data_IF_429979620321
#
_entry.id   IF_429979620321
#
_cell.length_a   1.000
_cell.length_b   1.000
_cell.length_c   1.000
_cell.angle_alpha   90.00
_cell.angle_beta   90.00
_cell.angle_gamma   90.00
#
_symmetry.space_group_name_H-M   'P 1'
#
loop_
_entity.id
_entity.type
_entity.pdbx_description
1 polymer ?
#
# COMPACT_ATOMS: atom_id res chain seq x y z
N UNK A 1 -23.18 -30.81 26.06
CA UNK A 1 -21.81 -31.95 24.68
C UNK A 1 -21.48 -31.54 23.97
N UNK A 2 -22.68 -30.17 23.21
CA UNK A 2 -22.97 -29.53 22.24
C UNK A 2 -21.92 -28.05 22.53
N UNK A 3 -21.62 -27.77 23.30
CA UNK A 3 -21.08 -26.64 23.72
C UNK A 3 -19.05 -26.82 23.61
N UNK A 4 -19.22 -27.93 24.07
CA UNK A 4 -17.83 -28.28 24.13
C UNK A 4 -16.59 -28.28 22.46
N UNK A 5 -17.34 -28.83 21.61
CA UNK A 5 -17.14 -28.63 20.28
C UNK A 5 -16.83 -27.33 19.81
N UNK A 6 -17.74 -26.16 19.82
CA UNK A 6 -18.35 -25.27 19.21
C UNK A 6 -17.18 -24.26 20.09
N UNK A 7 -16.37 -24.07 20.73
CA UNK A 7 -14.85 -23.61 21.51
C UNK A 7 -13.83 -24.08 20.23
N UNK A 8 -13.73 -25.11 20.24
CA UNK A 8 -12.07 -25.62 19.15
C UNK A 8 -12.84 -24.87 18.06
N UNK A 9 -14.00 -25.18 17.49
CA UNK A 9 -14.20 -24.59 15.82
C UNK A 9 -13.97 -23.12 15.51
N UNK A 10 -14.28 -22.67 16.80
CA UNK A 10 -14.77 -21.10 16.27
C UNK A 10 -13.06 -20.24 16.74
N UNK A 11 -12.27 -21.31 17.50
CA UNK A 11 -10.78 -20.71 17.93
C UNK A 11 -9.92 -21.28 16.69
N UNK A 12 -10.29 -22.40 15.71
CA UNK A 12 -9.54 -22.68 14.82
C UNK A 12 -10.05 -21.62 13.32
N UNK A 13 -11.28 -21.29 13.31
CA UNK A 13 -11.69 -20.24 12.72
C UNK A 13 -11.10 -18.70 12.70
N UNK A 14 -10.99 -18.29 13.77
CA UNK A 14 -10.20 -17.22 14.43
C UNK A 14 -8.89 -17.29 13.99
N UNK A 15 -7.95 -18.40 14.46
CA UNK A 15 -6.60 -18.55 13.71
C UNK A 15 -6.32 -18.81 12.24
N UNK A 16 -7.04 -19.40 11.79
CA UNK A 16 -7.81 -19.25 9.82
C UNK A 16 -7.60 -17.82 9.97
N UNK A 17 -8.28 -16.80 9.99
CA UNK A 17 -8.84 -16.10 9.45
C UNK A 17 -7.40 -15.25 10.19
N UNK A 18 -6.75 -14.83 11.17
CA UNK A 18 -5.93 -14.09 11.60
C UNK A 18 -4.28 -14.77 10.33
N UNK A 19 -4.21 -15.85 10.64
CA UNK A 19 -3.23 -16.51 9.50
C UNK A 19 -3.60 -15.87 8.01
N UNK A 20 -4.66 -15.71 7.96
CA UNK A 20 -4.78 -15.66 6.31
C UNK A 20 -4.46 -14.03 6.18
N UNK A 21 -5.22 -12.92 7.62
CA UNK A 21 -4.81 -11.76 7.55
C UNK A 21 -3.03 -11.62 7.52
N UNK A 22 -2.53 -12.26 7.96
CA UNK A 22 -1.35 -11.94 8.45
C UNK A 22 -0.46 -12.38 6.76
N UNK A 23 -1.12 -13.51 6.61
CA UNK A 23 -0.40 -13.92 4.36
C UNK A 23 -0.84 -12.99 3.40
N UNK A 24 -2.10 -12.24 3.90
CA UNK A 24 -2.52 -11.10 3.09
C UNK A 24 -1.43 -10.05 3.60
N UNK A 25 -1.39 -9.14 4.21
CA UNK A 25 -0.46 -8.49 4.68
C UNK A 25 0.98 -8.81 4.13
N UNK A 26 1.53 -9.84 4.67
CA UNK A 26 2.88 -10.16 3.70
C UNK A 26 2.70 -10.04 2.48
N UNK A 27 2.15 -10.51 1.87
CA UNK A 27 1.89 -10.20 0.16
C UNK A 27 1.94 -8.97 -0.22
N UNK A 28 1.46 -8.01 0.51
CA UNK A 28 2.05 -6.77 -0.15
C UNK A 28 3.55 -6.46 -0.22
N UNK A 29 4.13 -6.65 0.16
CA UNK A 29 5.80 -6.61 0.17
C UNK A 29 6.48 -7.88 -0.42
N UNK A 30 6.01 -8.64 -1.45
CA UNK A 30 6.50 -9.26 -2.46
C UNK A 30 6.21 -9.02 -3.81
N UNK A 31 6.39 -9.81 -5.01
CA UNK A 31 5.71 -9.41 -6.46
C UNK A 31 4.36 -8.71 -6.70
N UNK A 32 4.20 -8.24 -7.52
CA UNK A 32 2.77 -8.00 -7.42
C UNK A 32 2.24 -8.68 -9.12
N UNK A 33 0.95 -8.92 -9.33
CA UNK A 33 0.46 -9.02 -10.44
C UNK A 33 0.42 -8.02 -11.38
N UNK A 34 0.18 -8.12 -12.85
CA UNK A 34 0.51 -6.75 -14.15
C UNK A 34 1.68 -6.86 -14.84
N UNK A 35 1.47 -5.92 -15.74
CA UNK A 35 2.60 -6.31 -17.05
C UNK A 35 3.59 -5.06 -16.53
N UNK A 36 5.14 -5.58 -15.79
CA UNK A 36 5.94 -4.84 -16.27
C UNK A 36 6.81 -4.40 -17.16
N UNK A 37 7.44 -3.28 -16.73
CA UNK A 37 7.33 -2.31 -18.29
C UNK A 37 8.23 -0.84 -17.39
N UNK A 38 9.75 -1.12 -17.75
CA UNK A 38 10.29 0.15 -17.92
C UNK A 38 10.31 1.18 -18.36
N UNK A 39 10.66 2.79 -17.92
CA UNK A 39 10.36 4.28 -18.76
C UNK A 39 11.39 3.68 -19.83
N UNK A 40 12.52 3.05 -19.92
CA UNK A 40 13.20 2.95 -21.35
C UNK A 40 12.04 2.14 -22.41
N UNK A 41 11.94 1.45 -21.84
CA UNK A 41 11.06 0.48 -22.86
C UNK A 41 9.86 1.11 -23.51
N UNK A 42 9.01 2.03 -22.13
CA UNK A 42 7.84 2.85 -22.80
C UNK A 42 8.77 3.82 -23.98
N UNK A 43 9.69 4.61 -23.54
CA UNK A 43 10.17 6.05 -24.55
C UNK A 43 10.92 4.95 -25.88
N UNK A 44 11.60 3.79 -26.10
CA UNK A 44 11.15 3.23 -27.17
C UNK A 44 10.65 2.98 -28.21
N UNK A 45 9.27 2.20 -27.41
CA UNK A 45 8.14 2.33 -27.90
C UNK A 45 7.30 3.79 -28.50
N UNK A 46 7.54 4.29 -28.20
CA UNK A 46 7.10 5.87 -28.43
C UNK A 46 7.86 6.28 -29.49
N UNK A 47 9.22 6.16 -29.71
CA UNK A 47 10.50 6.82 -30.52
C UNK A 47 10.19 5.72 -31.99
N UNK A 48 8.92 4.83 -32.17
CA UNK A 48 8.60 4.55 -33.38
C UNK A 48 7.38 5.49 -33.95
N UNK A 49 8.12 5.77 -35.40
CA UNK A 49 6.99 6.80 -36.18
C UNK A 49 6.70 6.26 -37.14
N UNK A 50 5.52 6.02 -37.45
CA UNK A 50 4.43 6.45 -36.41
C UNK A 50 4.09 5.73 -35.45
N UNK A 51 3.52 6.04 -34.23
CA UNK A 51 3.02 5.15 -32.76
C UNK A 51 1.45 5.02 -33.42
N UNK A 52 1.28 3.67 -33.47
CA UNK A 52 0.21 3.26 -34.42
C UNK A 52 -0.90 2.82 -33.57
N UNK A 53 -0.35 2.96 -31.90
CA UNK A 53 -1.21 2.46 -30.91
C UNK A 53 -2.16 3.47 -30.51
N UNK A 54 -3.62 3.22 -30.08
CA UNK A 54 -4.54 4.23 -29.57
C UNK A 54 -4.22 5.18 -28.12
N UNK A 55 -4.42 6.04 -27.91
CA UNK A 55 -4.33 6.95 -27.32
C UNK A 55 -5.42 6.33 -26.25
N UNK A 56 -4.86 6.23 -24.53
CA UNK A 56 -6.12 5.87 -23.84
C UNK A 56 -6.79 7.10 -23.01
N UNK A 57 -5.11 7.42 -22.36
CA UNK A 57 -5.15 8.37 -20.95
C UNK A 57 -4.99 9.57 -21.71
N UNK A 58 -6.15 10.57 -21.07
CA UNK A 58 -6.14 12.09 -21.62
C UNK A 58 -5.39 12.69 -21.03
N UNK A 59 -5.34 13.72 -22.04
CA UNK A 59 -4.22 14.68 -21.42
C UNK A 59 -4.40 16.13 -20.18
N UNK A 60 -4.60 14.87 -19.60
CA UNK A 60 -4.67 15.67 -17.87
C UNK A 60 -3.93 15.60 -16.74
N UNK A 61 -3.23 16.42 -16.15
CA UNK A 61 -2.74 16.05 -14.80
C UNK A 61 -3.09 16.63 -13.50
N UNK A 62 -3.56 15.72 -12.83
CA UNK A 62 -3.78 16.15 -11.54
C UNK A 62 -2.62 16.45 -10.07
N UNK A 63 -2.57 17.55 -10.01
CA UNK A 63 -1.82 17.51 -8.18
C UNK A 63 -2.98 17.60 -7.44
N UNK A 64 -2.65 17.59 -6.18
CA UNK A 64 -3.44 17.61 -4.94
C UNK A 64 -2.48 18.77 -4.16
N UNK A 65 -3.05 20.03 -4.03
CA UNK A 65 -2.59 20.63 -2.55
C UNK A 65 -3.86 21.28 -1.57
N UNK A 66 -3.69 20.80 -0.60
CA UNK A 66 -4.81 21.09 0.45
C UNK A 66 -3.83 21.49 1.73
N UNK A 67 -3.70 23.23 1.79
CA UNK A 67 -3.23 24.04 2.69
C UNK A 67 -4.06 23.73 3.99
N UNK A 68 -3.57 23.16 5.16
CA UNK A 68 -4.04 22.52 6.38
C UNK A 68 -3.22 23.57 7.39
N UNK A 69 -2.34 24.00 6.95
CA UNK A 69 -1.56 24.94 7.91
C UNK A 69 -1.30 26.44 7.78
N UNK A 70 -2.36 26.62 6.38
CA UNK A 70 -2.57 28.11 5.99
C UNK A 70 -0.63 28.55 5.56
N UNK A 71 0.02 27.69 4.66
CA UNK A 71 0.98 28.13 4.02
C UNK A 71 1.11 27.28 2.58
N UNK A 72 2.20 28.96 2.21
CA UNK A 72 1.92 28.33 0.62
C UNK A 72 2.40 27.30 0.34
N UNK A 73 2.63 26.63 -1.09
CA UNK A 73 2.85 25.15 -1.45
C UNK A 73 4.87 25.81 -1.71
N UNK A 74 5.32 24.92 -1.05
CA UNK A 74 6.83 24.46 -1.30
C UNK A 74 7.59 24.54 -2.36
N UNK A 75 8.29 25.74 -2.05
CA UNK A 75 8.78 26.23 -3.45
C UNK A 75 9.67 25.05 -4.56
N UNK A 76 10.17 23.72 -3.88
CA UNK A 76 10.61 22.69 -4.53
C UNK A 76 9.20 22.31 -5.16
N UNK A 77 8.62 22.03 -4.60
CA UNK A 77 7.11 21.71 -5.15
C UNK A 77 6.23 22.43 -6.52
N UNK A 78 6.50 23.45 -6.44
CA UNK A 78 6.24 24.22 -7.37
C UNK A 78 7.00 24.84 -8.50
N UNK A 79 8.14 24.17 -8.06
CA UNK A 79 9.32 23.68 -9.52
C UNK A 79 9.02 22.74 -10.00
N UNK A 80 8.51 21.68 -9.01
CA UNK A 80 8.50 20.19 -9.88
C UNK A 80 7.19 20.69 -10.80
N UNK A 81 6.07 21.10 -10.41
CA UNK A 81 4.65 21.52 -11.00
C UNK A 81 4.49 21.90 -12.09
N UNK A 82 6.34 23.27 -12.06
CA UNK A 82 5.95 24.14 -12.87
C UNK A 82 6.62 23.18 -14.48
N UNK A 83 7.49 22.68 -13.47
CA UNK A 83 8.60 21.44 -15.07
C UNK A 83 7.71 20.49 -15.64
N UNK A 84 6.64 20.38 -14.87
CA UNK A 84 5.41 19.54 -15.31
C UNK A 84 4.71 19.90 -16.81
N UNK A 85 4.54 21.56 -16.22
CA UNK A 85 3.80 22.47 -17.38
C UNK A 85 4.29 22.49 -18.08
N UNK A 86 5.50 22.81 -18.10
CA UNK A 86 6.60 23.40 -19.35
C UNK A 86 6.85 22.15 -20.74
N UNK A 87 7.11 20.99 -19.80
CA UNK A 87 7.07 20.28 -20.16
C UNK A 87 5.99 19.17 -21.04
N UNK A 88 4.87 19.58 -21.02
CA UNK A 88 3.70 19.35 -21.44
C UNK A 88 2.41 20.45 -21.48
N UNK A 89 3.00 21.04 -22.44
CA UNK A 89 2.17 22.53 -22.56
C UNK A 89 0.92 22.40 -23.12
N UNK A 90 0.15 21.43 -24.00
CA UNK A 90 -0.89 21.10 -24.23
C UNK A 90 -1.59 20.48 -23.93
N UNK A 91 -1.57 19.97 -22.29
CA UNK A 91 -1.93 19.21 -21.61
C UNK A 91 -3.02 20.32 -20.62
N UNK A 92 -4.33 19.58 -19.67
CA UNK A 92 -4.73 20.01 -18.86
C UNK A 92 -4.29 20.01 -17.49
N UNK A 93 -4.24 21.12 -17.07
CA UNK A 93 -3.04 20.66 -15.75
C UNK A 93 -4.44 21.09 -14.39
N UNK A 94 -5.04 20.41 -13.38
CA UNK A 94 -5.64 20.70 -12.09
C UNK A 94 -4.88 20.73 -11.07
N UNK A 95 -4.87 21.96 -10.02
CA UNK A 95 -4.47 21.61 -9.17
C UNK A 95 -5.40 21.74 -8.00
N UNK A 96 -5.96 20.62 -7.40
CA UNK A 96 -7.11 20.50 -6.23
C UNK A 96 -6.88 20.94 -5.01
N UNK A 97 -7.81 22.29 -4.47
CA UNK A 97 -7.65 22.72 -3.23
C UNK A 97 -8.55 22.36 -2.39
N UNK A 98 -8.49 21.99 -1.04
CA UNK A 98 -9.24 21.32 0.20
C UNK A 98 -10.83 21.19 -0.50
N UNK A 99 -10.85 22.83 -0.59
CA UNK A 99 -12.78 23.13 -0.94
C UNK A 99 -13.02 22.48 -2.01
N UNK A 100 -12.48 22.50 -3.47
CA UNK A 100 -12.64 22.11 -4.68
C UNK A 100 -12.78 20.45 -4.49
N UNK A 101 -11.45 19.59 -3.89
CA UNK A 101 -11.73 18.39 -3.41
C UNK A 101 -12.67 17.65 -2.74
N UNK A 102 -13.60 18.52 -1.69
CA UNK A 102 -14.49 17.84 -1.20
C UNK A 102 -15.76 18.35 -1.87
N UNK A 103 -15.89 19.60 -2.78
CA UNK A 103 -16.96 19.56 -3.18
C UNK A 103 -17.49 18.55 -4.33
N UNK A 104 -16.31 17.84 -4.85
CA UNK A 104 -15.86 17.08 -6.20
C UNK A 104 -16.20 16.13 -5.59
N UNK A 105 -16.42 15.26 -4.73
CA UNK A 105 -16.36 14.30 -4.02
C UNK A 105 -18.04 14.32 -3.67
N UNK A 106 -18.77 15.42 -2.84
CA UNK A 106 -20.34 15.73 -2.95
C UNK A 106 -20.81 15.90 -4.65
N UNK A 107 -20.52 16.05 -5.12
CA UNK A 107 -20.98 16.21 -6.39
C UNK A 107 -21.36 14.74 -7.06
N UNK A 108 -19.88 14.21 -7.65
CA UNK A 108 -19.69 13.01 -7.97
C UNK A 108 -19.73 11.66 -7.16
N UNK A 109 -19.85 11.72 -6.14
CA UNK A 109 -19.70 10.35 -5.21
C UNK A 109 -20.00 10.52 -3.86
N UNK A 110 -21.32 11.36 -3.68
CA UNK A 110 -22.03 11.72 -2.66
C UNK A 110 -22.19 10.33 -1.37
N UNK A 111 -22.20 9.06 -1.77
CA UNK A 111 -22.18 7.95 -1.06
C UNK A 111 -20.74 7.91 0.16
N UNK A 112 -20.17 8.33 -0.83
CA UNK A 112 -18.41 8.20 -0.29
C UNK A 112 -18.00 9.47 0.98
N UNK A 113 -18.98 10.79 0.76
CA UNK A 113 -18.99 11.87 1.20
C UNK A 113 -18.71 11.76 2.50
N UNK A 114 -19.15 10.94 3.24
CA UNK A 114 -19.22 11.12 5.10
C UNK A 114 -17.71 9.69 5.02
N UNK A 115 -17.29 9.10 4.49
CA UNK A 115 -16.20 8.12 4.53
C UNK A 115 -15.25 9.47 4.80
N UNK A 116 -15.24 10.46 3.33
CA UNK A 116 -14.01 10.97 2.94
C UNK A 116 -13.95 12.32 4.04
N UNK A 117 -15.01 12.72 4.44
CA UNK A 117 -15.10 13.71 5.80
C UNK A 117 -14.81 13.31 7.35
N UNK A 118 -14.80 11.94 7.20
CA UNK A 118 -14.92 10.96 8.35
C UNK A 118 -13.43 10.32 8.72
N UNK A 119 -12.35 10.33 7.68
CA UNK A 119 -10.98 9.74 8.04
C UNK A 119 -10.20 10.65 9.31
N UNK A 120 -9.51 9.48 9.76
CA UNK A 120 -8.73 9.99 10.99
C UNK A 120 -7.39 11.10 10.65
N UNK A 121 -6.84 10.63 9.39
CA UNK A 121 -6.09 11.09 9.01
C UNK A 121 -5.83 12.29 7.81
N UNK A 122 -5.69 13.26 7.63
CA UNK A 122 -6.10 14.59 6.75
C UNK A 122 -5.13 13.57 4.97
N UNK A 123 -4.54 13.28 5.40
CA UNK A 123 -3.67 12.49 4.13
C UNK A 123 -4.22 11.64 3.49
N UNK A 124 -4.75 10.56 4.56
CA UNK A 124 -6.31 9.86 3.93
C UNK A 124 -6.87 10.63 2.76
N UNK A 125 -7.44 11.74 2.92
CA UNK A 125 -8.09 12.55 2.22
C UNK A 125 -8.08 12.78 0.90
N UNK A 126 -6.49 13.22 0.50
CA UNK A 126 -5.63 12.99 -0.68
C UNK A 126 -5.43 11.85 -1.36
N UNK A 127 -4.88 10.71 -0.65
CA UNK A 127 -4.81 9.63 -1.13
C UNK A 127 -6.39 9.05 -1.62
N UNK A 128 -7.47 9.22 -0.96
CA UNK A 128 -8.31 8.86 -1.57
C UNK A 128 -8.98 9.51 -2.68
N UNK A 129 -8.90 10.77 -2.87
CA UNK A 129 -9.22 11.36 -3.67
C UNK A 129 -8.56 11.58 -5.34
N UNK A 130 -7.37 10.99 -5.18
CA UNK A 130 -6.72 10.20 -6.46
C UNK A 130 -6.98 9.92 -7.23
N UNK A 131 -8.06 8.43 -6.24
CA UNK A 131 -8.23 7.23 -7.07
C UNK A 131 -10.09 7.93 -7.71
N UNK A 132 -10.59 8.71 -6.80
CA UNK A 132 -11.80 8.97 -7.65
C UNK A 132 -11.64 10.39 -8.60
N UNK A 133 -10.35 10.99 -8.79
CA UNK A 133 -10.13 11.77 -10.01
C UNK A 133 -10.02 11.05 -11.43
N UNK A 134 -8.94 9.82 -10.85
CA UNK A 134 -8.79 9.08 -11.73
C UNK A 134 -9.93 8.25 -12.25
N UNK A 135 -10.38 7.97 -11.49
CA UNK A 135 -12.50 7.15 -11.97
C UNK A 135 -12.98 7.98 -12.65
N UNK A 136 -13.05 9.23 -12.63
CA UNK A 136 -14.00 10.08 -13.02
C UNK A 136 -13.22 10.66 -14.56
N UNK A 137 -12.27 11.25 -14.04
CA UNK A 137 -11.07 11.93 -15.54
C UNK A 137 -10.72 11.52 -16.46
N UNK A 138 -9.85 10.03 -15.80
CA UNK A 138 -8.70 9.29 -16.05
C UNK A 138 -7.54 10.35 -15.63
N UNK A 139 -6.76 10.25 -17.10
CA UNK A 139 -5.42 11.30 -17.08
C UNK A 139 -4.17 10.69 -16.05
N UNK A 140 -3.10 11.22 -15.47
CA UNK A 140 -2.13 10.96 -14.71
C UNK A 140 -2.39 11.85 -13.48
N UNK A 141 -2.08 11.06 -12.49
CA UNK A 141 -2.20 11.51 -11.14
C UNK A 141 -0.14 11.89 -10.88
N UNK A 142 0.14 12.93 -10.49
CA UNK A 142 1.12 13.55 -9.91
C UNK A 142 0.98 14.17 -7.92
N UNK A 143 1.73 13.26 -7.28
CA UNK A 143 1.60 13.90 -6.00
C UNK A 143 3.04 15.09 -6.44
N UNK A 144 2.87 16.53 -5.45
CA UNK A 144 3.64 17.55 -5.98
C UNK A 144 5.14 17.23 -5.27
N UNK A 145 5.78 16.25 -4.97
CA UNK A 145 6.64 15.94 -4.46
C UNK A 145 7.68 15.40 -5.46
N UNK A 146 6.87 15.08 -7.05
CA UNK A 146 7.35 14.71 -8.23
C UNK A 146 7.05 15.36 -9.42
N UNK A 147 8.40 15.26 -10.11
CA UNK A 147 8.48 16.36 -11.02
C UNK A 147 8.60 15.36 -12.62
N UNK A 148 8.82 16.55 -13.54
CA UNK A 148 8.59 15.44 -14.84
C UNK A 148 9.93 15.90 -15.45
N UNK A 149 10.69 15.25 -16.16
CA UNK A 149 12.39 14.94 -17.04
C UNK A 149 12.54 15.28 -18.33
N UNK A 150 10.98 14.42 -18.70
CA UNK A 150 10.85 14.62 -20.24
C UNK A 150 8.82 14.50 -20.37
N UNK A 151 8.50 15.03 -21.86
CA UNK A 151 6.79 14.84 -21.76
C UNK A 151 6.41 13.55 -21.33
N UNK A 152 5.15 13.56 -20.76
CA UNK A 152 4.41 12.13 -20.46
C UNK A 152 3.69 11.87 -21.64
N UNK A 153 3.49 11.94 -22.67
CA UNK A 153 2.93 11.77 -23.57
C UNK A 153 3.32 9.88 -24.37
N UNK A 154 4.67 9.29 -23.84
CA UNK A 154 4.58 8.25 -23.80
C UNK A 154 3.69 7.01 -23.16
N UNK A 155 3.61 7.91 -22.05
CA UNK A 155 2.40 7.16 -20.98
C UNK A 155 0.75 7.02 -21.89
N UNK A 156 1.11 7.51 -22.44
CA UNK A 156 -0.70 7.56 -23.26
C UNK A 156 -1.68 6.47 -23.43
N UNK A 157 -0.56 5.68 -23.93
CA UNK A 157 -1.06 4.59 -24.53
C UNK A 157 -0.96 3.50 -24.09
N UNK A 158 -0.81 3.49 -22.76
CA UNK A 158 -1.25 2.44 -21.55
C UNK A 158 -2.53 2.83 -20.80
N UNK A 159 -3.06 2.08 -21.00
CA UNK A 159 -4.50 1.92 -20.61
C UNK A 159 -4.63 1.97 -18.81
N UNK A 160 -3.97 1.95 -18.15
CA UNK A 160 -3.67 2.06 -16.94
C UNK A 160 -2.05 1.77 -16.33
N UNK A 161 -1.29 2.53 -15.67
CA UNK A 161 -0.58 2.39 -14.55
C UNK A 161 -0.48 2.82 -12.93
N UNK A 162 0.67 1.97 -12.60
CA UNK A 162 1.00 2.37 -11.25
C UNK A 162 2.61 2.31 -10.99
N UNK A 163 2.87 2.67 -10.39
CA UNK A 163 4.64 2.98 -9.87
C UNK A 163 5.11 1.93 -9.27
N UNK A 164 6.07 1.09 -9.95
CA UNK A 164 6.49 0.00 -8.70
C UNK A 164 8.44 0.14 -8.28
N UNK A 165 8.84 0.13 -7.33
CA UNK A 165 10.10 0.36 -7.10
C UNK A 165 10.73 -0.95 -6.93
N UNK A 166 10.24 -2.08 -7.46
CA UNK A 166 10.76 -3.48 -7.54
C UNK A 166 10.95 -3.73 -5.84
N UNK A 167 10.72 -3.57 -5.12
CA UNK A 167 10.51 -3.64 -3.63
C UNK A 167 9.00 -3.88 -3.06
N UNK A 168 8.24 -4.33 -1.82
CA UNK A 168 7.38 -3.88 -1.27
C UNK A 168 6.43 -3.56 -2.14
N UNK A 169 5.41 -3.03 -1.63
CA UNK A 169 3.68 -2.29 -2.45
C UNK A 169 4.40 -1.27 -3.70
N UNK A 170 3.46 -1.54 -4.02
CA UNK A 170 3.31 -0.50 -5.29
C UNK A 170 3.22 1.00 -4.72
N UNK A 171 3.52 1.75 -5.45
CA UNK A 171 3.77 2.70 -5.36
C UNK A 171 2.38 4.12 -5.92
N UNK A 172 1.41 4.86 -4.61
CA UNK A 172 0.24 5.61 -4.94
C UNK A 172 0.92 7.02 -5.48
N UNK A 173 1.78 7.21 -5.93
CA UNK A 173 1.74 8.73 -5.97
C UNK A 173 2.19 9.26 -6.89
N UNK A 174 2.59 8.27 -8.10
CA UNK A 174 2.05 8.65 -9.34
C UNK A 174 1.58 7.74 -10.72
N UNK A 175 0.34 7.80 -10.58
CA UNK A 175 -0.77 6.76 -11.12
C UNK A 175 -1.22 7.41 -12.83
N UNK A 176 -1.73 6.33 -13.47
CA UNK A 176 -2.38 6.83 -14.83
C UNK A 176 -3.60 6.05 -15.35
N UNK A 177 -4.70 6.51 -15.97
CA UNK A 177 -5.94 5.80 -16.39
C UNK A 177 -6.49 6.65 -17.37
N UNK A 178 -6.95 5.61 -18.13
CA UNK A 178 -8.25 6.26 -18.92
C UNK A 178 -9.36 6.53 -18.03
N UNK A 179 -10.73 7.21 -18.37
CA UNK A 179 -11.90 7.13 -17.22
C UNK A 179 -12.22 6.06 -17.27
N UNK A 180 -12.98 5.35 -15.92
CA UNK A 180 -13.66 4.45 -15.85
C UNK A 180 -13.29 3.47 -15.35
N UNK A 181 -11.63 2.74 -16.30
CA UNK A 181 -11.34 2.04 -15.65
C UNK A 181 -12.13 0.89 -14.22
N UNK A 182 -12.39 -0.28 -14.56
CA UNK A 182 -13.33 -0.85 -13.01
C UNK A 182 -12.29 -1.28 -12.23
N UNK A 183 -10.84 -1.54 -12.82
CA UNK A 183 -10.00 -1.08 -11.49
C UNK A 183 -10.71 -0.22 -10.51
N UNK A 184 -10.62 1.13 -11.22
CA UNK A 184 -10.55 2.42 -10.12
C UNK A 184 -11.99 2.48 -8.98
N UNK A 185 -13.16 1.39 -10.15
CA UNK A 185 -14.53 1.52 -9.40
C UNK A 185 -14.22 0.54 -8.33
N UNK A 186 -13.75 -0.85 -8.52
CA UNK A 186 -13.37 -1.77 -7.27
C UNK A 186 -12.61 -0.70 -6.39
N UNK A 187 -11.97 -0.20 -6.50
CA UNK A 187 -10.86 0.36 -5.51
C UNK A 187 -10.93 1.00 -4.71
N UNK A 188 -12.18 2.48 -5.09
CA UNK A 188 -12.58 3.40 -4.65
C UNK A 188 -13.75 2.74 -3.98
N UNK A 189 -14.82 1.94 -4.60
CA UNK A 189 -15.78 0.95 -3.60
C UNK A 189 -15.44 -0.16 -2.79
N UNK A 190 -14.45 -0.43 -2.81
CA UNK A 190 -13.45 -0.92 -1.41
C UNK A 190 -12.39 -0.31 -0.01
N UNK A 191 -12.98 1.06 -0.47
CA UNK A 191 -12.18 2.28 0.57
C UNK A 191 -12.91 2.07 2.00
N UNK A 192 -14.28 2.14 2.07
CA UNK A 192 -15.14 2.56 3.32
C UNK A 192 -14.67 1.07 4.36
N UNK A 193 -14.62 -0.41 3.83
CA UNK A 193 -14.27 -1.26 4.93
C UNK A 193 -12.93 -1.15 5.58
N UNK A 194 -11.73 -0.82 4.73
CA UNK A 194 -10.49 -0.17 5.02
C UNK A 194 -10.02 0.53 6.36
N UNK A 195 -11.25 1.60 5.96
CA UNK A 195 -10.65 2.50 7.16
C UNK A 195 -10.96 2.35 8.59
N UNK A 196 -9.82 1.44 8.87
CA UNK A 196 -9.57 1.04 10.53
C UNK A 196 -8.74 1.95 11.11
N UNK A 197 -8.76 2.63 12.55
CA UNK A 197 -7.65 3.03 13.32
C UNK A 197 -6.87 2.28 13.79
N UNK A 198 -5.81 1.95 13.87
CA UNK A 198 -4.70 0.95 13.90
C UNK A 198 -4.12 2.37 14.84
N UNK A 199 -2.98 1.00 15.99
CA UNK A 199 -1.99 1.77 16.77
C UNK A 199 -1.02 2.82 16.51
N UNK A 200 -0.66 2.32 15.07
CA UNK A 200 0.34 3.30 14.48
C UNK A 200 0.27 4.34 13.26
N UNK A 201 -0.06 5.59 13.58
CA UNK A 201 -0.78 6.37 12.26
C UNK A 201 -0.40 5.72 10.63
N UNK A 202 1.02 5.53 10.38
CA UNK A 202 1.95 4.50 9.63
C UNK A 202 0.79 4.18 8.75
N UNK A 203 0.73 2.67 9.50
CA UNK A 203 -0.41 1.59 9.50
C UNK A 203 -1.15 1.83 8.75
N UNK A 204 -2.20 2.71 10.14
CA UNK A 204 -3.63 3.16 10.08
C UNK A 204 -3.59 4.15 8.24
N UNK A 205 -2.65 4.89 7.76
CA UNK A 205 -2.89 5.63 7.09
C UNK A 205 -3.02 4.64 5.28
N UNK A 206 -1.83 4.00 5.46
CA UNK A 206 -1.46 2.90 4.65
C UNK A 206 -2.42 1.98 3.97
N UNK A 207 -3.04 1.36 5.41
CA UNK A 207 -3.67 0.37 4.71
C UNK A 207 -4.98 1.51 4.59
N UNK A 208 -5.94 2.55 5.13
CA UNK A 208 -7.08 2.85 4.81
C UNK A 208 -7.20 3.37 3.33
N UNK A 209 -6.41 3.92 2.90
CA UNK A 209 -6.20 4.81 1.59
C UNK A 209 -4.85 4.53 0.81
N UNK A 210 -3.40 4.64 1.60
CA UNK A 210 -2.48 4.52 0.97
C UNK A 210 -2.16 3.43 0.13
N UNK A 211 -0.84 3.48 0.17
CA UNK A 211 -0.01 2.48 -0.94
C UNK A 211 -0.29 1.00 -0.24
N UNK A 212 0.10 0.94 0.47
CA UNK A 212 -0.75 -0.98 1.02
C UNK A 212 -2.59 -0.90 0.67
N UNK A 213 -3.12 -0.06 0.94
CA UNK A 213 -4.41 -0.31 0.43
C UNK A 213 -4.12 -0.60 -1.25
N UNK A 214 -3.89 0.26 -2.10
CA UNK A 214 -3.74 0.47 -3.36
C UNK A 214 -3.38 -0.69 -3.96
N UNK A 215 -2.21 -1.35 -3.31
CA UNK A 215 -1.35 -3.06 -3.69
C UNK A 215 -2.54 -3.58 -3.14
N UNK A 216 -3.22 -3.69 -2.31
CA UNK A 216 -3.95 -5.07 -1.68
C UNK A 216 -5.37 -5.27 -2.92
N UNK A 217 -5.93 -4.39 -3.37
CA UNK A 217 -6.96 -4.07 -4.38
C UNK A 217 -6.28 -4.10 -5.91
N UNK A 218 -5.04 -3.51 -6.06
CA UNK A 218 -4.56 -4.44 -7.31
C UNK A 218 -4.33 -5.70 -7.20
N UNK A 219 -4.08 -6.33 -6.58
CA UNK A 219 -3.62 -8.14 -6.18
C UNK A 219 -5.21 -8.38 -6.60
N UNK A 220 -5.94 -8.04 -5.69
CA UNK A 220 -7.57 -8.93 -5.47
C UNK A 220 -8.22 -8.19 -7.12
N UNK A 221 -7.94 -7.21 -7.75
CA UNK A 221 -8.40 -7.10 -9.26
C UNK A 221 -8.31 -7.94 -10.28
N UNK A 222 -6.52 -8.21 -10.40
CA UNK A 222 -5.52 -9.21 -11.33
C UNK A 222 -6.35 -11.19 -11.04
N UNK A 223 -6.47 -10.74 -9.27
CA UNK A 223 -7.15 -11.93 -9.12
C UNK A 223 -9.27 -12.71 -9.80
N UNK A 224 -9.22 -11.21 -9.92
CA UNK A 224 -10.93 -11.26 -10.31
C UNK A 224 -10.88 -11.28 -11.61
N UNK A 225 -9.89 -11.11 -12.78
CA UNK A 225 -10.14 -11.30 -14.44
C UNK A 225 -8.97 -12.06 -14.75
N UNK A 226 -8.79 -13.15 -13.63
CA UNK A 226 -7.80 -14.24 -14.27
C UNK A 226 -8.46 -15.38 -14.64
N UNK A 227 -9.70 -15.33 -15.27
CA UNK A 227 -10.52 -16.39 -15.81
C UNK A 227 -11.34 -16.17 -17.11
N UNK A 228 -10.83 -15.16 -17.99
CA UNK A 228 -11.04 -14.50 -19.30
C UNK A 228 -9.79 -14.46 -20.21
N UNK A 229 -9.19 -15.76 -20.56
CA UNK A 229 -8.09 -14.98 -21.66
C UNK A 229 -8.72 -16.35 -23.01
N UNK A 230 -9.62 -15.67 -23.45
CA UNK A 230 -10.15 -15.52 -25.03
C UNK A 230 -9.67 -14.88 -25.53
N UNK A 231 -8.38 -15.02 -26.24
CA UNK A 231 -7.76 -14.40 -27.09
C UNK A 231 -7.72 -12.87 -27.98
N UNK A 232 -8.52 -12.27 -27.20
CA UNK A 232 -8.88 -10.77 -27.46
C UNK A 232 -8.22 -9.99 -26.31
N UNK A 233 -7.69 -9.16 -26.79
CA UNK A 233 -7.17 -8.01 -26.05
C UNK A 233 -7.73 -7.14 -25.16
N UNK A 234 -8.75 -7.61 -24.17
CA UNK A 234 -9.61 -6.42 -23.32
C UNK A 234 -8.32 -5.78 -22.29
N UNK A 235 -9.26 -4.07 -22.75
CA UNK A 235 -8.51 -2.94 -22.49
C UNK A 235 -8.25 -3.24 -20.67
N UNK A 236 -9.46 -3.77 -20.13
CA UNK A 236 -9.97 -4.05 -19.01
C UNK A 236 -8.50 -5.16 -17.81
N UNK A 237 -7.97 -5.91 -19.31
CA UNK A 237 -7.13 -6.56 -18.48
C UNK A 237 -5.50 -6.36 -18.98
N UNK A 238 -5.29 -4.63 -19.38
CA UNK A 238 -3.64 -4.15 -19.75
C UNK A 238 -3.40 -3.50 -18.49
N UNK A 239 -3.49 -4.27 -17.68
CA UNK A 239 -3.00 -3.02 -15.88
C UNK A 239 -0.92 -3.21 -16.27
N UNK A 240 -0.60 -2.27 -16.16
CA UNK A 240 1.13 -1.56 -16.32
C UNK A 240 1.45 -1.49 -14.86
N UNK A 241 2.46 -1.75 -14.44
CA UNK A 241 3.44 -1.50 -13.54
C UNK A 241 5.07 -0.94 -14.06
N UNK A 242 4.75 0.41 -14.00
CA UNK A 242 6.00 1.49 -14.57
C UNK A 242 7.05 0.95 -13.61
N UNK A 243 8.07 0.86 -13.63
CA UNK A 243 9.19 0.09 -13.10
C UNK A 243 10.03 1.74 -12.33
N UNK A 244 10.16 1.91 -11.37
CA UNK A 244 10.61 2.96 -10.70
C UNK A 244 11.85 2.93 -9.62
N UNK A 245 12.76 1.68 -9.83
CA UNK A 245 13.67 1.08 -9.04
C UNK A 245 14.66 2.14 -8.93
N UNK A 246 15.43 2.43 -7.99
CA UNK A 246 16.23 3.08 -7.14
C UNK A 246 17.65 2.90 -6.61
N UNK A 247 17.35 1.25 -6.88
CA UNK A 247 19.12 0.59 -6.39
C UNK A 247 20.08 1.08 -7.82
N UNK A 248 21.35 0.79 -6.98
CA UNK A 248 22.44 0.85 -7.62
C UNK A 248 22.47 -0.70 -8.68
N UNK A 249 22.29 0.40 -10.18
CA UNK A 249 22.60 -0.36 -10.99
C UNK A 249 21.25 -1.03 -11.95
N UNK A 250 19.89 -0.23 -11.06
CA UNK A 250 18.76 -0.13 -12.29
C UNK A 250 18.80 1.10 -12.90
N UNK A 251 17.85 1.22 -13.75
CA UNK A 251 17.97 1.76 -15.08
C UNK A 251 17.50 3.00 -14.29
N UNK A 252 18.24 3.93 -15.19
CA UNK A 252 17.99 5.23 -14.76
C UNK A 252 16.39 5.89 -14.86
N UNK A 253 15.60 6.90 -14.24
CA UNK A 253 14.39 7.47 -14.07
C UNK A 253 14.55 8.27 -15.65
N UNK A 254 13.62 8.69 -16.38
CA UNK A 254 13.53 8.82 -17.89
C UNK A 254 12.28 10.15 -17.49
N UNK A 255 11.23 9.77 -17.37
CA UNK A 255 9.53 10.75 -17.10
C UNK A 255 9.62 11.62 -16.11
N UNK A 256 9.70 11.22 -14.92
CA UNK A 256 9.76 11.10 -13.10
C UNK A 256 11.12 12.05 -12.68
N UNK A 257 10.70 12.74 -11.74
CA UNK A 257 11.87 13.03 -10.75
C UNK A 257 11.02 12.63 -9.42
N UNK A 258 11.81 12.57 -8.26
CA UNK A 258 11.30 12.32 -6.76
C UNK A 258 12.25 13.64 -6.13
N UNK A 259 11.65 14.55 -5.41
CA UNK A 259 11.97 15.18 -4.54
C UNK A 259 11.55 14.82 -3.05
N UNK A 260 11.90 15.68 -2.12
CA UNK A 260 11.71 16.10 -0.71
C UNK A 260 10.21 15.69 -0.81
N UNK A 261 9.09 14.74 -0.47
CA UNK A 261 8.20 14.56 0.25
C UNK A 261 8.30 15.43 1.71
N UNK A 262 6.61 15.34 2.06
CA UNK A 262 6.81 16.25 3.30
C UNK A 262 5.14 16.53 3.90
N UNK A 263 3.93 15.46 3.18
CA UNK A 263 2.80 15.90 3.45
C UNK A 263 2.38 14.87 4.91
N UNK A 264 3.19 14.01 5.23
CA UNK A 264 3.42 13.31 6.02
C UNK A 264 4.55 13.21 6.67
N UNK A 265 4.75 13.66 8.09
CA UNK A 265 6.05 13.73 8.77
C UNK A 265 5.43 13.20 10.27
N UNK A 266 5.01 12.10 10.47
CA UNK A 266 4.65 11.24 11.37
C UNK A 266 6.06 10.88 12.50
N UNK A 267 5.99 11.18 14.17
CA UNK A 267 7.02 10.52 14.72
C UNK A 267 7.42 8.29 14.35
N UNK A 268 6.16 8.04 13.89
CA UNK A 268 6.14 6.92 13.56
C UNK A 268 6.49 6.70 11.88
N UNK A 269 6.45 7.28 11.09
CA UNK A 269 6.77 7.83 9.46
C UNK A 269 8.71 7.59 9.87
N UNK A 270 9.05 8.36 10.57
CA UNK A 270 10.37 8.20 11.13
C UNK A 270 10.82 6.96 11.70
N UNK A 271 10.48 6.67 12.66
CA UNK A 271 10.56 5.43 13.01
C UNK A 271 10.86 4.26 11.73
N UNK A 272 10.01 3.99 10.98
CA UNK A 272 9.39 3.21 9.71
C UNK A 272 10.73 3.09 8.94
N UNK A 273 11.08 4.41 8.57
CA UNK A 273 12.36 4.75 8.10
C UNK A 273 13.62 4.23 8.10
N UNK A 274 13.56 4.62 9.84
CA UNK A 274 15.02 3.72 10.70
C UNK A 274 14.95 2.89 10.48
N UNK A 275 14.10 2.08 10.48
CA UNK A 275 13.77 0.79 10.56
C UNK A 275 13.94 -0.26 9.37
N UNK A 276 13.62 0.78 8.09
CA UNK A 276 13.91 0.08 6.89
C UNK A 276 15.88 0.24 6.62
N UNK A 277 15.92 1.63 6.90
CA UNK A 277 17.37 1.84 6.65
C UNK A 277 18.28 1.06 7.92
N UNK A 278 17.79 0.04 9.00
CA UNK A 278 18.93 -0.32 9.79
C UNK A 278 18.17 -1.31 9.71
N UNK A 279 17.61 -2.28 8.80
CA UNK A 279 17.06 -3.56 8.69
C UNK A 279 18.02 -4.83 10.00
N UNK A 280 18.97 -4.49 8.87
CA UNK A 280 20.46 -5.92 9.39
C UNK A 280 20.29 -5.98 11.02
N UNK A 281 20.77 -4.41 11.38
CA UNK A 281 20.63 -4.33 12.98
C UNK A 281 19.00 -4.74 13.69
N UNK A 282 18.11 -4.35 13.17
CA UNK A 282 16.68 -4.32 13.71
C UNK A 282 16.54 -5.76 14.03
N UNK A 283 16.94 -7.25 13.46
CA UNK A 283 16.51 -8.44 12.70
C UNK A 283 18.14 -9.24 14.24
N UNK A 284 19.12 -8.23 14.12
CA UNK A 284 20.17 -8.61 14.80
C UNK A 284 19.52 -8.71 16.89
N UNK A 285 18.78 -7.63 16.43
CA UNK A 285 18.09 -6.99 18.38
C UNK A 285 17.41 -8.08 18.52
N UNK A 286 16.40 -8.23 17.68
CA UNK A 286 15.11 -9.02 17.58
C UNK A 286 15.34 -10.65 18.10
N UNK A 287 16.31 -11.26 17.32
CA UNK A 287 17.59 -12.28 17.44
C UNK A 287 17.97 -12.14 18.98
N UNK A 288 18.34 -11.34 19.32
CA UNK A 288 18.55 -11.05 21.07
C UNK A 288 17.92 -11.07 21.59
N UNK A 289 16.89 -10.37 21.57
CA UNK A 289 16.05 -10.08 22.31
C UNK A 289 15.05 -11.56 23.03
N UNK A 290 14.55 -12.28 21.62
CA UNK A 290 13.71 -13.64 21.78
C UNK A 290 14.71 -14.85 22.18
N UNK A 291 16.31 -14.19 21.68
CA UNK A 291 17.40 -15.65 22.54
C UNK A 291 17.02 -15.41 24.16
N UNK A 292 17.36 -13.84 24.58
CA UNK A 292 17.20 -13.43 26.23
C UNK A 292 15.73 -14.22 26.66
N UNK A 293 14.83 -13.80 25.95
CA UNK A 293 13.83 -14.38 26.67
C UNK A 293 13.22 -15.51 26.60
N UNK A 294 13.44 -16.55 25.49
CA UNK A 294 13.91 -18.08 26.17
C UNK A 294 14.82 -18.52 27.10
N UNK A 295 16.08 -17.96 27.16
CA UNK A 295 17.06 -17.90 27.87
C UNK A 295 16.35 -18.11 29.59
N UNK A 296 15.71 -16.60 29.70
CA UNK A 296 14.83 -16.20 30.99
C UNK A 296 13.94 -17.29 31.20
N UNK A 297 13.24 -18.02 29.89
CA UNK A 297 12.18 -19.25 30.12
C UNK A 297 12.73 -20.30 30.53
N UNK A 298 13.62 -20.18 30.15
CA UNK A 298 14.43 -21.57 30.46
C UNK A 298 14.93 -21.74 32.12
N UNK A 299 15.41 -20.55 31.69
CA UNK A 299 16.29 -20.21 33.51
C UNK A 299 14.72 -20.48 34.50
N UNK A 300 13.66 -19.54 34.03
CA UNK A 300 12.73 -19.64 35.04
C UNK A 300 11.76 -21.49 35.18
N UNK A 301 12.21 -22.05 34.12
CA UNK A 301 11.74 -23.13 33.98
C UNK A 301 12.33 -24.04 35.12
N UNK A 302 13.69 -23.71 34.75
CA UNK A 302 15.04 -24.66 35.51
C UNK A 302 15.24 -24.72 36.86
N UNK A 303 14.78 -23.65 37.40
CA UNK A 303 14.16 -22.43 38.92
C UNK A 303 12.74 -23.39 39.24
N UNK A 304 11.76 -23.62 39.10
CA UNK A 304 10.77 -24.08 39.41
C UNK A 304 10.96 -26.01 39.02
N UNK A 305 11.08 -26.50 38.73
CA UNK A 305 11.80 -27.93 38.15
C UNK A 305 12.78 -28.39 39.85
N UNK A 306 13.65 -27.12 40.35
CA UNK A 306 14.42 -27.57 41.33
C UNK A 306 13.51 -26.92 42.77
N UNK A 307 12.44 -26.53 42.07
CA UNK A 307 11.93 -26.08 43.80
C UNK A 307 10.86 -26.93 44.04
N UNK A 308 10.39 -28.10 42.75
CA UNK A 308 9.50 -28.94 43.40
C UNK A 308 10.30 -29.96 44.05
N UNK A 309 9.14 -30.12 45.71
CA UNK A 309 10.17 -30.84 46.36
C UNK A 309 9.34 -32.86 45.89
N UNK A 310 10.34 -33.24 45.61
CA UNK A 310 9.84 -35.19 44.71
C UNK A 310 9.63 -35.73 46.27
N UNK A 311 8.16 -36.16 46.47
CA UNK A 311 7.96 -36.09 47.57
C UNK A 311 8.42 -37.99 47.33
N UNK A 312 9.16 -38.43 48.03
CA UNK A 312 9.82 -39.41 48.52
C UNK A 312 9.12 -39.85 49.59
N UNK A 313 8.55 -40.19 49.95
CA UNK A 313 8.13 -41.35 51.10
C UNK A 313 6.95 -42.17 50.63
N UNK A 314 7.79 -43.16 49.88
CA UNK A 314 6.97 -44.69 49.70
C UNK A 314 7.46 -45.61 50.33
N UNK A 315 7.20 -45.76 51.76
CA UNK A 315 8.12 -46.51 52.36
C UNK A 315 7.65 -46.50 53.90
N UNK A 316 6.39 -46.30 54.03
CA UNK A 316 5.26 -46.86 55.60
C UNK A 316 4.00 -47.15 55.75
N UNK A 317 3.39 -48.26 54.80
CA UNK A 317 2.01 -48.69 54.96
C UNK A 317 2.11 -49.95 55.88
N UNK A 318 1.68 -49.47 57.61
CA UNK A 318 1.54 -50.48 58.42
C UNK A 318 1.09 -51.78 58.12
N UNK A 319 1.96 -52.72 58.75
CA UNK A 319 1.06 -54.10 59.50
C UNK A 319 0.44 -53.90 60.72
N UNK A 320 -0.23 -54.24 61.40
CA UNK A 320 -0.84 -54.61 62.86
C UNK A 320 -2.27 -54.21 62.39
N UNK A 321 -3.36 -54.70 62.45
CA UNK A 321 -3.58 -55.91 63.04
C UNK A 321 -5.09 -56.34 62.17
N UNK A 322 -5.13 -57.94 62.68
CA UNK A 322 -6.06 -58.77 63.66
C UNK A 322 -6.60 -59.97 63.51
N UNK A 323 -6.46 -60.49 64.38
CA UNK A 323 -7.13 -61.99 65.14
C UNK A 323 -7.59 -62.59 64.23
N UNK A 324 -7.26 -64.22 63.91
CA UNK A 324 -7.99 -65.39 64.64
C UNK A 324 -7.07 -66.94 64.85
#
# INVERSE_FOLDING_TARGET
MRLRLFYPIAILFLVAYFFYRLVSFLQIFFEHTGISITQQEIKIAHATIPDSRPQYIPKIIHNVFHDWKNQSMPADWKKNRQNCIDLNPDWEHKLWSEEESRVFIEEHYHWFLRAYDGYEHRVQRIDALRYFLLRNYGGIYLDLDNGCLESLEPLLYYPIFTTDGGRGALSNNILGSYPHHPFWKLLTESLIPYDHNYLFPYVTISYASGQWFETAIWDKYHHSIGGQANGEENLENLLYRIMMDDRPGAEPWIFFTQERGGSWNNWDNRMFLWIGDHLALDIMVGVSCIGLLLWCFKQCARSCIRKCPVQKDCSKVRSVEFFA
#
